data_IF_567207406057
#
_entry.id   IF_567207406057
#
_cell.length_a   1.000
_cell.length_b   1.000
_cell.length_c   1.000
_cell.angle_alpha   90.00
_cell.angle_beta   90.00
_cell.angle_gamma   90.00
#
_symmetry.space_group_name_H-M   'P 1'
#
loop_
_entity.id
_entity.type
_entity.pdbx_description
1 polymer ?
#
# COMPACT_ATOMS: atom_id res chain seq x y z
N UNK A 1 -6.82 19.77 -21.88
CA UNK A 1 -7.75 19.04 -20.45
C UNK A 1 -9.53 19.01 -20.23
N UNK A 2 -10.04 17.93 -20.33
CA UNK A 2 -11.51 17.86 -19.80
C UNK A 2 -11.22 17.81 -18.91
N UNK A 3 -12.55 17.91 -18.02
CA UNK A 3 -12.52 17.57 -16.57
C UNK A 3 -12.41 15.69 -16.07
N UNK A 4 -12.91 15.19 -17.27
CA UNK A 4 -13.01 13.98 -17.35
C UNK A 4 -11.51 13.11 -17.36
N UNK A 5 -10.74 13.42 -17.46
CA UNK A 5 -9.75 13.01 -17.66
C UNK A 5 -8.55 12.84 -16.33
N UNK A 6 -8.71 14.19 -15.86
CA UNK A 6 -8.51 14.22 -14.72
C UNK A 6 -9.03 13.75 -13.54
N UNK A 7 -10.21 13.51 -13.55
CA UNK A 7 -11.00 12.54 -12.52
C UNK A 7 -10.88 11.00 -12.95
N UNK A 8 -10.27 10.27 -14.08
CA UNK A 8 -10.16 9.26 -14.08
C UNK A 8 -8.40 8.77 -13.82
N UNK A 9 -7.68 9.90 -14.10
CA UNK A 9 -6.33 9.82 -13.33
C UNK A 9 -6.24 9.75 -12.34
N UNK A 10 -6.85 10.45 -11.04
CA UNK A 10 -7.36 11.02 -9.73
C UNK A 10 -7.40 9.04 -9.27
N UNK A 11 -9.01 8.61 -10.18
CA UNK A 11 -9.31 7.24 -9.66
C UNK A 11 -8.32 6.08 -9.98
N UNK A 12 -7.43 6.23 -10.82
CA UNK A 12 -6.72 5.19 -11.19
C UNK A 12 -5.38 5.34 -10.26
N UNK A 13 -4.92 6.79 -9.45
CA UNK A 13 -4.46 6.61 -8.69
C UNK A 13 -4.33 6.80 -7.29
N UNK A 14 -5.26 6.57 -6.88
CA UNK A 14 -6.21 5.85 -6.03
C UNK A 14 -5.78 4.25 -6.03
N UNK A 15 -6.51 3.74 -6.76
CA UNK A 15 -6.46 2.47 -6.86
C UNK A 15 -5.02 1.80 -6.79
N UNK A 16 -3.98 2.27 -7.14
CA UNK A 16 -3.01 1.95 -7.50
C UNK A 16 -2.12 2.15 -6.19
N UNK A 17 -2.79 3.22 -5.38
CA UNK A 17 -2.45 3.51 -3.92
C UNK A 17 -2.85 2.31 -3.02
N UNK A 18 -4.32 2.04 -3.17
CA UNK A 18 -4.69 1.15 -2.56
C UNK A 18 -4.18 -0.20 -2.56
N UNK A 19 -3.90 -0.80 -3.96
CA UNK A 19 -2.87 -2.18 -4.47
C UNK A 19 -1.78 -2.09 -3.31
N UNK A 20 -1.19 -0.89 -3.92
CA UNK A 20 0.55 -1.03 -3.24
C UNK A 20 0.36 -1.22 -1.54
N UNK A 21 -1.10 -0.46 -0.87
CA UNK A 21 -1.01 -0.76 0.49
C UNK A 21 -1.49 -1.95 1.39
N UNK A 22 -2.00 -2.33 0.09
CA UNK A 22 -3.02 -3.59 0.48
C UNK A 22 -2.23 -4.66 1.16
N UNK A 23 -1.04 -5.03 0.69
CA UNK A 23 -0.54 -6.29 1.08
C UNK A 23 0.21 -6.14 2.44
N UNK A 24 0.56 -4.80 2.60
CA UNK A 24 0.77 -4.18 4.27
C UNK A 24 0.14 -3.98 4.69
N UNK A 25 -1.12 -3.61 4.27
CA UNK A 25 -2.13 -3.35 5.49
C UNK A 25 -3.08 -4.81 6.13
N UNK A 26 -3.09 -5.81 5.15
CA UNK A 26 -3.25 -6.84 5.62
C UNK A 26 -2.67 -7.49 6.35
N UNK A 27 -1.38 -7.86 6.18
CA UNK A 27 -0.21 -8.34 7.22
C UNK A 27 0.05 -7.61 8.70
N UNK A 28 -0.55 -6.73 8.30
CA UNK A 28 -0.54 -5.05 9.51
C UNK A 28 -1.98 -5.41 10.92
N UNK A 29 -2.73 -5.76 10.08
CA UNK A 29 -4.28 -6.41 10.77
C UNK A 29 -4.06 -7.38 11.34
N UNK A 30 -3.35 -8.73 10.27
CA UNK A 30 -3.73 -9.89 11.19
C UNK A 30 -2.56 -10.22 12.20
N UNK A 31 -1.51 -9.26 12.28
CA UNK A 31 -0.32 -9.41 13.11
C UNK A 31 -0.86 -8.88 14.21
N UNK A 32 -1.25 -7.38 14.18
CA UNK A 32 -1.96 -6.29 15.24
C UNK A 32 -3.22 -7.05 15.52
N UNK A 33 -3.93 -8.01 15.21
CA UNK A 33 -5.45 -8.38 15.53
C UNK A 33 -4.78 -10.02 16.65
N UNK A 34 -3.62 -11.05 15.86
CA UNK A 34 -3.24 -12.26 16.65
C UNK A 34 -3.11 -11.35 18.17
N UNK A 35 -1.49 -10.06 17.80
CA UNK A 35 -1.03 -9.57 19.09
C UNK A 35 -1.59 -9.26 20.01
N UNK A 36 -2.56 -8.43 19.81
CA UNK A 36 -3.73 -7.77 20.66
C UNK A 36 -4.76 -9.17 21.00
N UNK A 37 -4.78 -10.16 20.85
CA UNK A 37 -5.75 -11.28 21.29
C UNK A 37 -4.51 -11.95 22.17
N UNK A 38 -3.28 -12.20 22.16
CA UNK A 38 -2.31 -12.67 22.62
C UNK A 38 -2.20 -11.92 24.10
N UNK A 39 -2.05 -10.60 23.77
CA UNK A 39 -2.25 -9.36 25.16
C UNK A 39 -3.23 -9.43 25.91
N UNK A 40 -4.52 -9.72 25.47
CA UNK A 40 -5.36 -10.38 25.90
C UNK A 40 -5.71 -11.42 26.93
N UNK A 41 -5.34 -12.36 26.47
CA UNK A 41 -5.30 -13.78 26.90
C UNK A 41 -4.35 -14.14 28.29
N UNK A 42 -3.04 -13.29 27.71
CA UNK A 42 -1.95 -13.44 28.55
C UNK A 42 -2.15 -12.31 29.77
N UNK A 43 -3.01 -11.29 29.85
CA UNK A 43 -3.00 -9.98 30.56
C UNK A 43 -1.75 -9.41 30.65
N UNK A 44 -0.53 -9.57 29.62
CA UNK A 44 0.49 -8.61 29.68
C UNK A 44 0.17 -7.40 28.56
N UNK A 45 0.06 -6.43 29.28
CA UNK A 45 -0.58 -4.90 28.58
C UNK A 45 0.74 -4.27 28.02
N UNK A 46 1.97 -4.94 28.27
CA UNK A 46 3.44 -4.48 27.63
C UNK A 46 2.87 -4.05 26.20
N UNK A 47 3.11 -2.73 25.75
CA UNK A 47 3.12 -2.29 24.12
C UNK A 47 4.43 -2.81 23.33
N UNK A 48 5.66 -3.27 24.40
CA UNK A 48 6.89 -3.78 23.82
C UNK A 48 6.79 -5.39 22.73
N UNK A 49 5.60 -6.21 23.73
CA UNK A 49 5.80 -7.86 23.29
C UNK A 49 4.86 -7.68 22.05
N UNK A 50 3.99 -6.71 21.67
CA UNK A 50 3.54 -6.68 20.50
C UNK A 50 4.21 -5.74 19.08
N UNK A 51 4.86 -4.97 19.26
CA UNK A 51 5.49 -3.70 18.64
C UNK A 51 6.14 -4.60 17.85
N UNK A 52 7.57 -5.59 18.67
CA UNK A 52 8.49 -6.69 18.11
C UNK A 52 7.98 -6.94 16.87
N UNK A 53 6.94 -7.97 17.27
CA UNK A 53 6.72 -9.06 16.35
C UNK A 53 6.19 -8.16 15.08
N UNK A 54 5.19 -7.57 15.04
CA UNK A 54 4.41 -6.25 14.22
C UNK A 54 5.75 -5.88 13.25
N UNK A 55 6.63 -5.06 13.87
CA UNK A 55 7.90 -4.41 12.87
C UNK A 55 8.32 -5.73 11.78
N UNK A 56 8.50 -7.06 12.36
CA UNK A 56 9.41 -8.08 11.46
C UNK A 56 8.58 -8.44 10.66
N UNK A 57 7.10 -8.48 11.06
CA UNK A 57 6.07 -8.76 10.43
C UNK A 57 5.73 -7.75 8.56
N UNK A 58 5.80 -6.79 9.40
CA UNK A 58 5.53 -5.84 8.38
C UNK A 58 7.16 -5.36 7.51
N UNK A 59 8.29 -5.62 7.99
CA UNK A 59 9.48 -5.66 7.37
C UNK A 59 9.52 -6.97 6.07
N UNK A 60 9.10 -8.14 6.66
CA UNK A 60 8.78 -9.47 5.92
C UNK A 60 7.83 -9.29 4.67
N UNK A 61 7.09 -8.89 4.96
CA UNK A 61 5.91 -8.45 3.83
C UNK A 61 6.16 -7.35 3.08
N UNK A 62 6.93 -6.45 3.65
CA UNK A 62 7.24 -5.58 2.35
C UNK A 62 9.11 -5.72 1.84
N UNK A 63 9.83 -7.09 2.21
CA UNK A 63 10.49 -7.62 1.48
C UNK A 63 10.33 -7.86 0.52
N UNK A 64 9.10 -9.09 0.63
CA UNK A 64 8.36 -10.08 -0.18
C UNK A 64 7.76 -9.59 -1.32
N UNK A 65 6.94 -8.52 -1.09
CA UNK A 65 6.20 -7.33 -1.55
C UNK A 65 6.88 -6.44 -2.76
N UNK A 66 7.94 -6.18 -2.13
CA UNK A 66 8.97 -5.09 -2.64
C UNK A 66 8.89 -5.26 -4.51
N UNK A 67 9.26 -6.78 -4.59
CA UNK A 67 9.81 -6.82 -6.60
C UNK A 67 8.22 -6.11 -7.28
N UNK A 68 6.93 -6.28 -6.55
CA UNK A 68 5.67 -6.50 -6.92
C UNK A 68 5.36 -4.90 -6.99
N UNK A 69 5.67 -4.48 -6.00
CA UNK A 69 5.17 -2.82 -5.82
C UNK A 69 6.42 -2.21 -6.16
N UNK A 70 7.76 -2.17 -6.65
CA UNK A 70 8.09 -1.62 -7.20
C UNK A 70 7.84 -1.63 -8.84
N UNK A 71 7.42 -2.92 -9.55
CA UNK A 71 6.82 -3.11 -10.64
C UNK A 71 5.68 -2.13 -10.84
N UNK A 72 4.63 -2.02 -9.82
CA UNK A 72 3.33 -0.99 -10.10
C UNK A 72 3.52 0.07 -9.78
N UNK A 73 4.57 0.41 -9.52
CA UNK A 73 5.00 2.03 -8.91
C UNK A 73 5.60 2.21 -10.73
N UNK A 74 6.32 1.71 -11.52
CA UNK A 74 7.22 1.82 -12.71
C UNK A 74 6.32 1.77 -13.67
N UNK A 75 4.82 0.60 -13.81
CA UNK A 75 3.83 0.56 -14.55
C UNK A 75 2.95 1.76 -14.57
N UNK A 76 2.73 2.16 -13.40
CA UNK A 76 1.84 3.33 -13.54
C UNK A 76 3.03 4.64 -13.15
N UNK A 77 4.16 4.82 -13.46
CA UNK A 77 4.73 5.87 -13.76
C UNK A 77 4.58 6.26 -15.39
N UNK A 78 4.74 4.87 -15.96
CA UNK A 78 4.82 4.51 -17.50
C UNK A 78 3.79 5.50 -18.09
N UNK A 79 2.71 4.87 -17.25
CA UNK A 79 1.60 5.12 -17.97
C UNK A 79 0.87 6.61 -17.77
N UNK A 80 1.67 7.30 -16.45
CA UNK A 80 1.35 8.66 -16.32
C UNK A 80 2.19 9.34 -17.62
N UNK A 81 3.24 9.29 -17.86
CA UNK A 81 4.21 9.95 -18.73
C UNK A 81 3.67 9.15 -20.50
N UNK A 82 3.29 8.44 -20.50
CA UNK A 82 3.11 8.21 -21.83
C UNK A 82 1.53 8.69 -21.97
N UNK A 83 0.53 8.61 -21.08
CA UNK A 83 -0.46 9.52 -20.99
C UNK A 83 -0.22 10.99 -21.30
N UNK A 84 0.93 12.09 -20.07
CA UNK A 84 1.11 13.27 -20.58
C UNK A 84 1.14 14.29 -21.86
N UNK A 85 1.62 13.42 -22.68
CA UNK A 85 1.85 14.18 -24.36
C UNK A 85 -0.14 14.22 -24.63
N UNK A 86 -0.41 12.98 -24.63
CA UNK A 86 -2.16 13.24 -24.68
C UNK A 86 -2.80 14.54 -23.60
N UNK A 87 -2.30 14.33 -22.58
CA UNK A 87 -3.04 15.22 -21.56
C UNK A 87 -2.73 16.80 -21.35
N UNK A 88 -1.48 17.67 -22.86
CA UNK A 88 -0.83 18.40 -22.87
C UNK A 88 -0.99 18.64 -24.12
N UNK A 89 -1.65 17.61 -25.03
CA UNK A 89 -1.51 18.50 -26.31
C UNK A 89 -2.85 18.43 -26.85
N UNK A 90 -3.73 18.95 -26.08
CA UNK A 90 -4.59 19.55 -26.25
C UNK A 90 -5.70 18.24 -27.06
N UNK A 91 -6.65 18.36 -28.01
CA UNK A 91 -6.99 19.32 -28.91
C UNK A 91 -5.63 20.16 -29.70
#
# INVERSE_FOLDING_TARGET
MQPQDVIDLVRESLIVALLIGAPLLVVGLVVGLLGGLFQSITQIQDQSVVFVPKLIAVAAALAVGLPWLLDRMLQFSHQVFSNAPRLLSGG
#
